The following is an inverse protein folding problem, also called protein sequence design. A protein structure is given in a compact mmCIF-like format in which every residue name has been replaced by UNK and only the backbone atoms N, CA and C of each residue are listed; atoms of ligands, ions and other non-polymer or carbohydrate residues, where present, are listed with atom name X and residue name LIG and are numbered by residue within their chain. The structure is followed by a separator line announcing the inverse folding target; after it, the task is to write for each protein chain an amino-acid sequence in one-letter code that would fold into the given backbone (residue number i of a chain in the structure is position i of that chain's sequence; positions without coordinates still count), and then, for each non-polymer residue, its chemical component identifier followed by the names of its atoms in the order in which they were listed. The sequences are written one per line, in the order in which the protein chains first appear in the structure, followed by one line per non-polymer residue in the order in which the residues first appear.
data_IF_855539062732
#
_entry.id   IF_855539062732
#
_cell.length_a   1.000
_cell.length_b   1.000
_cell.length_c   1.000
_cell.angle_alpha   90.00
_cell.angle_beta   90.00
_cell.angle_gamma   90.00
#
_symmetry.space_group_name_H-M   'P 1'
#
loop_
_entity.id
_entity.type
_entity.pdbx_description
1 polymer ?
#
# COMPACT_ATOMS: atom_id res chain seq x y z
N UNK A 1 2.11 15.40 -5.68
CA UNK A 1 1.86 14.55 -4.34
C UNK A 1 0.05 15.39 -4.10
N UNK A 2 -0.55 13.98 -4.08
CA UNK A 2 -1.81 14.14 -3.88
C UNK A 2 -1.99 14.26 -2.54
N UNK A 3 -2.89 15.56 -1.78
CA UNK A 3 -2.69 15.69 -0.52
C UNK A 3 -3.54 14.80 0.46
N UNK A 4 -3.03 13.94 0.62
CA UNK A 4 -3.04 13.07 1.67
C UNK A 4 -3.03 13.09 2.74
N UNK A 5 -3.74 13.87 4.28
CA UNK A 5 -2.75 14.14 5.50
C UNK A 5 -1.68 12.71 6.02
N UNK A 6 -1.93 11.42 5.80
CA UNK A 6 -1.32 10.55 5.87
C UNK A 6 -1.71 8.95 4.98
N UNK A 7 -0.96 7.72 5.27
CA UNK A 7 -1.25 6.40 4.40
C UNK A 7 -2.63 5.99 5.00
N UNK A 8 -3.54 6.10 6.24
CA UNK A 8 -4.76 5.79 6.43
C UNK A 8 -6.43 6.42 5.67
N UNK A 9 -5.99 7.86 5.42
CA UNK A 9 -6.73 8.42 4.47
C UNK A 9 -6.32 7.95 3.05
N UNK A 10 -5.20 7.59 2.68
CA UNK A 10 -5.13 7.23 1.35
C UNK A 10 -5.32 5.83 0.82
N UNK A 11 -5.48 5.11 1.81
CA UNK A 11 -6.05 3.58 1.90
C UNK A 11 -7.86 3.67 2.13
N UNK A 12 -8.60 4.62 3.01
CA UNK A 12 -9.95 4.66 2.99
C UNK A 12 -10.50 5.67 1.67
N UNK A 13 -10.01 6.08 1.10
CA UNK A 13 -9.72 6.99 0.05
C UNK A 13 -9.85 5.60 -1.38
N UNK A 14 -9.00 5.24 -1.53
CA UNK A 14 -8.69 3.83 -2.66
C UNK A 14 -9.90 2.96 -2.01
N UNK A 15 -10.34 2.67 -1.03
CA UNK A 15 -10.99 1.44 -1.13
C UNK A 15 -12.80 2.05 -1.17
N UNK A 16 -13.37 3.16 -0.57
CA UNK A 16 -14.50 3.60 -0.51
C UNK A 16 -14.62 4.55 -1.59
N UNK A 17 -14.21 5.11 -2.33
CA UNK A 17 -14.63 5.66 -3.96
C UNK A 17 -14.56 4.64 -4.74
N UNK A 18 -15.27 4.88 -5.69
CA UNK A 18 -14.97 4.40 -7.09
C UNK A 18 -14.62 5.65 -7.79
N UNK A 19 -13.19 5.03 -8.21
CA UNK A 19 -12.50 5.30 -9.65
C UNK A 19 -13.27 5.80 -11.27
N UNK A 20 -14.15 5.15 -11.33
CA UNK A 20 -15.27 5.81 -12.58
C UNK A 20 -15.94 7.14 -12.10
N UNK A 21 -16.17 7.40 -10.79
CA UNK A 21 -16.59 8.65 -10.85
C UNK A 21 -15.89 9.72 -10.21
N UNK A 22 -14.08 9.46 -10.21
CA UNK A 22 -13.00 10.25 -9.83
C UNK A 22 -11.70 9.91 -10.13
N UNK A 23 -11.83 9.71 -11.65
CA UNK A 23 -10.30 9.36 -12.43
C UNK A 23 -9.51 10.69 -11.95
N UNK A 24 -9.72 11.55 -11.96
CA UNK A 24 -8.62 12.70 -12.28
C UNK A 24 -8.23 12.51 -10.57
N UNK A 25 -8.76 12.24 -9.27
CA UNK A 25 -8.43 11.70 -8.11
C UNK A 25 -7.76 10.35 -7.66
N UNK A 26 -7.91 9.71 -8.23
CA UNK A 26 -7.34 8.64 -8.33
C UNK A 26 -5.94 8.36 -8.87
N UNK A 27 -4.62 8.74 -8.65
CA UNK A 27 -3.34 8.34 -8.62
C UNK A 27 -2.59 7.06 -8.25
N UNK A 28 -1.37 6.80 -9.37
CA UNK A 28 -0.52 5.67 -8.85
C UNK A 28 -0.04 5.79 -7.40
N UNK A 29 0.04 7.25 -6.57
CA UNK A 29 0.46 7.73 -6.05
C UNK A 29 -0.64 7.24 -4.73
N UNK A 30 -1.76 7.68 -5.21
CA UNK A 30 -3.03 7.58 -3.99
C UNK A 30 -2.93 6.03 -3.52
N UNK A 31 -3.29 5.34 -4.66
CA UNK A 31 -3.26 3.81 -4.39
C UNK A 31 -1.86 3.33 -4.02
N UNK A 32 -0.45 3.81 -4.37
CA UNK A 32 0.39 3.02 -3.73
C UNK A 32 0.35 3.45 -2.50
N UNK A 33 0.03 4.64 -1.69
CA UNK A 33 -0.41 5.09 -0.22
C UNK A 33 -0.78 3.92 0.20
N UNK A 34 -2.14 3.34 -0.11
CA UNK A 34 -3.55 2.69 0.16
C UNK A 34 -3.00 1.10 0.09
N UNK A 35 -2.48 1.26 -0.68
CA UNK A 35 -1.83 -0.73 -1.11
C UNK A 35 -0.68 -0.87 0.19
N UNK A 36 0.17 0.34 0.40
CA UNK A 36 1.62 0.07 1.40
C UNK A 36 0.86 -0.05 2.72
N UNK A 37 0.04 1.17 2.63
CA UNK A 37 -0.86 0.71 3.99
C UNK A 37 -1.41 -0.74 4.44
N UNK A 38 -2.26 -1.03 3.69
CA UNK A 38 -2.63 -2.32 3.65
C UNK A 38 -1.58 -2.87 4.03
N UNK A 39 -0.78 -3.37 3.47
CA UNK A 39 0.52 -4.20 3.59
C UNK A 39 1.18 -3.77 4.98
N UNK A 40 1.26 -3.15 5.40
CA UNK A 40 1.83 -2.95 6.61
C UNK A 40 0.94 -3.33 7.97
N UNK A 41 -0.21 -3.02 7.75
CA UNK A 41 -1.31 -3.25 8.37
C UNK A 41 -1.68 -5.13 8.65
N UNK A 42 -1.25 -5.59 7.14
CA UNK A 42 -1.25 -7.00 6.90
C UNK A 42 -0.07 -7.77 7.50
N UNK A 43 0.98 -7.04 7.92
CA UNK A 43 1.96 -7.25 7.99
C UNK A 43 2.21 -8.10 9.78
N UNK A 44 1.74 -6.71 10.67
CA UNK A 44 1.53 -6.43 11.88
C UNK A 44 0.43 -7.73 12.27
N UNK A 45 -0.75 -7.55 11.79
CA UNK A 45 -1.32 -8.60 12.10
C UNK A 45 -1.24 -10.10 12.22
N UNK A 46 0.08 -10.69 10.96
CA UNK A 46 0.74 -12.01 10.73
C UNK A 46 1.46 -11.97 11.94
N UNK A 47 2.30 -10.64 12.11
CA UNK A 47 3.23 -10.62 13.54
C UNK A 47 2.96 -10.86 14.82
N UNK A 48 1.92 -9.89 15.01
CA UNK A 48 0.93 -10.26 16.14
C UNK A 48 0.47 -11.90 16.24
N UNK A 49 -0.07 -12.69 15.52
CA UNK A 49 -0.05 -13.91 15.45
C UNK A 49 0.70 -15.15 15.64
N UNK A 50 2.05 -14.68 15.10
CA UNK A 50 3.07 -15.63 15.35
C UNK A 50 3.83 -15.16 16.30
N UNK A 51 4.24 -14.07 16.95
CA UNK A 51 4.48 -13.68 18.07
C UNK A 51 6.29 -13.34 17.76
N UNK A 52 6.85 -13.44 16.72
CA UNK A 52 7.91 -13.52 16.14
C UNK A 52 8.37 -12.25 14.81
N UNK A 53 9.56 -11.57 15.22
CA UNK A 53 9.68 -10.44 14.41
C UNK A 53 10.85 -11.05 13.04
N UNK A 54 10.70 -11.13 11.83
CA UNK A 54 11.91 -11.57 11.09
C UNK A 54 12.55 -10.47 10.67
N UNK A 55 13.92 -10.96 10.10
CA UNK A 55 14.84 -9.62 10.39
C UNK A 55 14.19 -8.83 9.06
N UNK A 56 14.93 -7.32 9.41
CA UNK A 56 14.57 -6.28 8.95
C UNK A 56 14.50 -6.58 7.53
N UNK A 57 15.42 -6.98 6.64
CA UNK A 57 14.95 -7.73 5.08
C UNK A 57 14.07 -8.18 4.91
N UNK A 58 13.94 -9.33 5.34
CA UNK A 58 13.00 -10.06 5.10
C UNK A 58 11.32 -9.47 5.67
N UNK A 59 11.77 -8.96 6.53
CA UNK A 59 10.16 -7.49 6.83
C UNK A 59 9.76 -7.22 5.55
N UNK A 60 10.91 -6.15 5.14
CA UNK A 60 10.71 -5.71 4.00
C UNK A 60 10.28 -6.56 2.61
N UNK A 61 11.13 -7.34 2.52
CA UNK A 61 10.45 -8.39 1.60
C UNK A 61 8.89 -8.76 1.66
N UNK A 62 8.52 -9.36 2.50
CA UNK A 62 7.09 -9.35 2.53
C UNK A 62 6.77 -8.51 2.55
N UNK A 63 6.72 -7.03 2.82
CA UNK A 63 6.07 -6.13 2.73
C UNK A 63 5.80 -5.54 1.38
N UNK A 64 6.88 -5.82 0.56
CA UNK A 64 7.01 -5.37 -0.67
C UNK A 64 6.07 -6.37 -1.18
N UNK A 65 6.02 -7.61 -1.04
CA UNK A 65 5.32 -8.51 -1.78
C UNK A 65 4.04 -8.62 -1.17
N UNK A 66 3.42 -8.06 0.03
CA UNK A 66 2.04 -7.71 0.01
C UNK A 66 1.30 -6.71 -0.78
N UNK A 67 1.77 -5.66 -0.55
CA UNK A 67 2.24 -4.61 -0.96
C UNK A 67 1.50 -4.55 -3.24
N UNK A 68 2.42 -4.98 -3.12
CA UNK A 68 2.71 -5.51 -4.65
C UNK A 68 1.28 -6.56 -5.28
N UNK A 69 0.82 -7.32 -4.69
CA UNK A 69 -0.34 -7.98 -4.39
C UNK A 69 -1.92 -7.30 -4.29
N UNK A 70 -1.53 -6.33 -3.23
CA UNK A 70 -2.86 -5.49 -2.99
C UNK A 70 -2.56 -3.93 -4.15
N UNK A 71 -2.09 -3.96 -4.83
CA UNK A 71 -2.00 -3.25 -6.64
C UNK A 71 -2.71 -3.84 -7.12
N UNK A 72 -2.34 -5.41 -7.72
CA UNK A 72 -2.67 -6.02 -8.26
C UNK A 72 -4.26 -6.04 -8.26
N UNK A 73 -4.70 -6.71 -7.20
CA UNK A 73 -5.93 -6.50 -6.41
C UNK A 73 -6.62 -5.57 -6.83
N UNK A 74 -6.45 -4.48 -6.07
CA UNK A 74 -6.49 -2.78 -6.41
C UNK A 74 -7.25 -2.42 -8.08
N UNK A 75 -6.35 -2.91 -9.10
CA UNK A 75 -6.12 -2.87 -10.43
C UNK A 75 -7.53 -3.64 -11.09
N UNK A 76 -7.52 -5.02 -10.42
CA UNK A 76 -8.42 -5.70 -11.27
C UNK A 76 -9.73 -5.01 -10.57
N UNK A 77 -9.87 -5.42 -8.94
CA UNK A 77 -11.54 -4.60 -8.39
C UNK A 77 -11.86 -3.89 -9.26
N UNK A 78 -10.94 -2.55 -8.76
CA UNK A 78 -11.48 -1.14 -9.40
C UNK A 78 -11.53 -0.50 -10.63
N UNK A 79 -10.78 -1.22 -11.72
CA UNK A 79 -10.58 -0.75 -13.31
C UNK A 79 -9.97 0.00 -13.35
N UNK A 80 -8.37 -0.11 -12.50
CA UNK A 80 -7.51 1.08 -12.47
C UNK A 80 -6.77 1.59 -13.86
N UNK A 81 -7.39 0.62 -15.06
CA UNK A 81 -6.94 0.96 -16.77
C UNK A 81 -5.84 1.95 -16.45
N UNK A 82 -6.66 3.33 -16.84
CA UNK A 82 -5.56 4.71 -16.64
C UNK A 82 -4.86 4.98 -16.22
N UNK A 83 -4.14 3.85 -15.13
CA UNK A 83 -3.14 4.17 -14.56
C UNK A 83 -1.55 3.31 -14.63
N UNK A 84 -0.79 3.81 -14.65
CA UNK A 84 0.52 2.73 -14.41
C UNK A 84 0.90 1.85 -13.31
N UNK A 85 0.29 0.28 -13.45
CA UNK A 85 0.38 -0.46 -12.63
C UNK A 85 1.55 -0.95 -12.33
N UNK A 86 2.94 -0.99 -12.86
CA UNK A 86 4.38 -1.08 -12.41
C UNK A 86 4.88 0.51 -11.50
N UNK A 87 4.21 1.41 -11.96
CA UNK A 87 4.08 2.78 -11.09
C UNK A 87 3.65 2.67 -9.57
N UNK A 88 2.12 2.42 -9.93
CA UNK A 88 1.37 2.04 -8.16
C UNK A 88 2.30 1.39 -7.68
N UNK A 89 3.16 -0.13 -8.33
CA UNK A 89 3.45 -1.01 -7.92
C UNK A 89 4.79 -0.54 -6.50
N UNK A 90 5.34 0.24 -7.66
CA UNK A 90 6.84 0.93 -6.51
C UNK A 90 5.94 1.65 -5.92
N UNK A 91 5.14 2.56 -5.87
CA UNK A 91 4.64 3.23 -4.97
C UNK A 91 4.45 3.02 -4.10
N UNK A 92 3.67 1.40 -3.78
CA UNK A 92 3.38 0.86 -2.68
C UNK A 92 4.88 -0.06 -1.99
N UNK A 93 5.51 -0.52 -2.44
CA UNK A 93 6.60 -1.01 -1.95
C UNK A 93 7.48 0.08 -1.56
N UNK A 94 7.46 0.94 -1.64
CA UNK A 94 8.45 2.18 -0.89
C UNK A 94 7.53 2.86 -0.01
N UNK A 95 6.09 2.91 -0.02
CA UNK A 95 5.56 3.49 1.28
C UNK A 95 5.21 2.58 2.36
N UNK A 96 5.09 1.11 1.92
CA UNK A 96 5.42 -0.02 2.90
C UNK A 96 6.66 -0.03 3.50
N UNK A 97 7.94 0.07 2.94
CA UNK A 97 9.21 -0.05 3.96
C UNK A 97 9.57 1.09 4.69
N UNK A 98 9.13 2.32 4.08
CA UNK A 98 8.94 3.58 4.69
C UNK A 98 8.69 3.95 6.18
N UNK A 99 7.01 2.87 6.27
CA UNK A 99 6.02 2.87 6.88
C UNK A 99 6.44 2.12 8.30
N UNK A 100 7.08 0.86 7.64
CA UNK A 100 8.22 0.02 8.40
C UNK A 100 9.34 0.29 9.38
N UNK A 101 9.84 1.53 8.39
CA UNK A 101 11.20 2.32 8.86
C UNK A 101 10.82 2.84 9.93
N UNK A 102 9.72 4.00 9.61
CA UNK A 102 9.38 4.60 10.80
C UNK A 102 8.98 3.93 12.43
N UNK A 103 8.46 3.14 12.17
CA UNK A 103 8.06 1.94 13.11
C UNK A 103 8.83 1.19 13.84
N UNK A 104 9.70 0.87 13.02
CA UNK A 104 11.04 -0.24 13.58
C UNK A 104 12.58 -0.07 12.93
N UNK A 105 13.03 1.01 12.94
CA UNK A 105 14.41 1.38 12.76
C UNK A 105 14.78 2.21 13.78
N UNK A 106 14.26 1.97 15.09
CA UNK A 106 15.20 2.58 15.83
C UNK A 106 16.13 2.01 16.56
#
# INVERSE_FOLDING_TARGET
MFGFGNHEEAADFVYNQDPREHESKFSHEAVGFGAGFVAMREYEKRQEAKGEHPKHEMAKEILAGIAGAEVDKLFETKGLDFLDREQAKRHARQQAEQLYDQQYAN
#
